data_IF_502761284958
#
_entry.id   IF_502761284958
#
_cell.length_a   1.000
_cell.length_b   1.000
_cell.length_c   1.000
_cell.angle_alpha   90.00
_cell.angle_beta   90.00
_cell.angle_gamma   90.00
#
_symmetry.space_group_name_H-M   'P 1'
#
loop_
_entity.id
_entity.type
_entity.pdbx_description
1 polymer ?
#
# COMPACT_ATOMS: atom_id res chain seq x y z
N UNK A 1 -6.11 0.59 19.04
CA UNK A 1 -5.88 0.19 17.49
C UNK A 1 -5.39 1.43 17.11
N UNK A 2 -4.23 1.57 16.48
CA UNK A 2 -3.94 3.05 15.61
C UNK A 2 -2.86 2.73 14.39
N UNK A 3 -3.34 2.84 13.35
CA UNK A 3 -2.75 2.32 12.24
C UNK A 3 -2.27 3.98 11.86
N UNK A 4 -0.66 3.82 11.77
CA UNK A 4 0.33 4.92 11.25
C UNK A 4 0.49 5.15 10.05
N UNK A 5 -0.01 6.17 9.27
CA UNK A 5 0.44 6.65 7.83
C UNK A 5 1.99 6.59 7.86
N UNK A 6 3.23 5.47 7.27
CA UNK A 6 3.97 5.58 7.17
C UNK A 6 5.10 5.97 6.12
N UNK A 7 4.07 6.02 4.97
CA UNK A 7 4.25 6.29 3.33
C UNK A 7 3.36 6.56 2.41
N UNK A 8 3.56 7.39 1.52
CA UNK A 8 2.61 7.47 0.50
C UNK A 8 3.36 7.29 -1.02
N UNK A 9 3.20 6.57 -1.87
CA UNK A 9 3.42 6.58 -2.99
C UNK A 9 2.17 6.71 -4.44
N UNK A 10 2.67 7.02 -5.55
CA UNK A 10 2.18 7.22 -6.77
C UNK A 10 1.63 5.15 -7.09
N UNK A 11 0.81 5.45 -7.47
CA UNK A 11 1.02 3.60 -8.24
C UNK A 11 -0.17 3.96 -9.86
N UNK A 12 -0.16 3.52 -10.80
CA UNK A 12 -0.27 3.46 -12.20
C UNK A 12 -1.33 2.42 -12.34
N UNK A 13 -2.56 2.25 -13.19
CA UNK A 13 -2.97 1.06 -13.72
C UNK A 13 -3.04 0.99 -15.07
N UNK A 14 -2.83 0.18 -15.66
CA UNK A 14 -2.87 -0.27 -17.24
C UNK A 14 -3.81 0.40 -18.27
N UNK A 15 -5.07 1.40 -18.00
CA UNK A 15 -5.35 2.57 -18.54
C UNK A 15 -4.25 3.65 -18.59
N UNK A 16 -3.52 3.82 -17.22
CA UNK A 16 -2.45 4.78 -17.51
C UNK A 16 -2.90 6.04 -16.24
N UNK A 17 -3.81 5.76 -15.43
CA UNK A 17 -4.56 6.30 -14.61
C UNK A 17 -3.35 6.39 -13.46
N UNK A 18 -3.43 7.39 -12.67
CA UNK A 18 -2.67 7.45 -11.36
C UNK A 18 -3.14 7.75 -10.16
N UNK A 19 -3.04 6.68 -8.71
CA UNK A 19 -3.59 6.81 -7.79
C UNK A 19 -2.41 7.04 -6.91
N UNK A 20 -2.76 7.75 -6.07
CA UNK A 20 -2.10 8.29 -4.90
C UNK A 20 -2.19 6.97 -3.30
N UNK A 21 -1.35 6.11 -3.14
CA UNK A 21 -1.78 5.06 -2.27
C UNK A 21 -0.85 5.50 -1.23
N UNK A 22 -1.44 5.06 0.23
CA UNK A 22 -1.28 5.52 1.32
C UNK A 22 -0.80 4.22 1.74
N UNK A 23 0.68 3.90 2.57
CA UNK A 23 0.65 2.60 3.11
C UNK A 23 0.77 3.04 5.05
N UNK A 24 -0.24 2.49 5.47
CA UNK A 24 -0.50 2.35 6.55
C UNK A 24 0.35 1.14 7.24
N UNK A 25 1.08 1.59 8.54
CA UNK A 25 1.59 0.52 9.31
C UNK A 25 0.75 0.10 10.57
N UNK A 26 0.28 -0.79 11.12
CA UNK A 26 -0.82 -1.13 12.28
C UNK A 26 0.52 -1.42 13.06
N UNK A 27 0.67 -0.53 14.32
CA UNK A 27 1.25 -1.17 15.44
C UNK A 27 0.44 -2.05 16.43
N UNK A 28 0.40 -2.52 16.21
CA UNK A 28 -0.84 -3.86 17.30
C UNK A 28 1.22 -3.74 18.50
N UNK A 29 0.88 -2.97 19.84
CA UNK A 29 1.43 -3.89 20.81
C UNK A 29 1.47 -5.42 21.36
N UNK A 30 1.83 -6.39 21.11
CA UNK A 30 2.57 -7.64 21.08
C UNK A 30 2.09 -7.94 22.27
N UNK A 31 0.29 -8.10 22.85
CA UNK A 31 -0.09 -8.25 23.80
C UNK A 31 0.35 -9.72 24.55
N UNK A 32 0.35 -10.79 24.02
CA UNK A 32 0.39 -11.79 24.09
C UNK A 32 1.43 -12.79 23.46
N UNK A 33 2.93 -13.25 24.01
CA UNK A 33 4.01 -13.63 23.10
C UNK A 33 4.11 -15.20 22.88
N UNK A 34 2.89 -14.99 21.65
CA UNK A 34 3.06 -16.60 21.06
C UNK A 34 2.51 -16.65 19.65
N UNK A 35 3.93 -16.07 18.55
CA UNK A 35 4.09 -17.30 17.29
C UNK A 35 2.91 -16.03 16.38
N UNK A 36 4.19 -15.04 16.06
CA UNK A 36 3.57 -14.51 14.31
C UNK A 36 3.50 -12.96 13.87
N UNK A 37 3.64 -11.92 15.26
CA UNK A 37 3.37 -10.76 14.86
C UNK A 37 4.29 -9.86 14.00
N UNK A 38 3.99 -10.06 12.92
CA UNK A 38 4.61 -9.03 11.93
C UNK A 38 3.70 -8.27 11.75
N UNK A 39 4.14 -7.05 11.75
CA UNK A 39 3.16 -5.74 11.42
C UNK A 39 2.21 -5.80 10.45
N UNK A 40 1.33 -5.55 10.29
CA UNK A 40 0.11 -5.38 9.11
C UNK A 40 0.23 -4.32 8.41
N UNK A 41 0.71 -4.52 7.52
CA UNK A 41 0.88 -3.21 6.69
C UNK A 41 -0.19 -3.70 5.80
N UNK A 42 -0.92 -2.05 5.85
CA UNK A 42 -2.34 -2.09 4.97
C UNK A 42 -2.17 -0.98 3.85
N UNK A 43 -2.36 -1.23 2.49
CA UNK A 43 -2.52 0.06 1.71
C UNK A 43 -3.84 -0.01 0.93
N UNK A 44 -3.74 1.30 1.16
CA UNK A 44 -4.83 2.10 1.16
C UNK A 44 -4.83 3.11 -0.22
N UNK A 45 -5.82 3.33 -1.13
CA UNK A 45 -5.73 4.57 -2.20
C UNK A 45 -6.17 6.25 -1.11
N UNK A 46 -5.42 7.08 -1.59
CA UNK A 46 -6.06 8.29 -1.03
C UNK A 46 -7.64 8.76 -0.80
N UNK A 47 -7.74 8.13 -1.78
CA UNK A 47 -9.19 8.45 -1.92
C UNK A 47 -10.28 7.15 -1.21
N UNK A 48 -9.37 6.31 -0.43
CA UNK A 48 -10.02 5.53 1.00
C UNK A 48 -10.46 4.21 0.49
N UNK A 49 -9.97 4.03 -1.06
CA UNK A 49 -10.14 2.43 -1.35
C UNK A 49 -9.19 1.66 -0.97
N UNK A 50 -8.84 0.06 -0.73
CA UNK A 50 -8.86 -0.71 0.02
C UNK A 50 -7.89 -1.19 -1.18
N UNK A 51 -6.50 -1.96 -0.88
CA UNK A 51 -5.76 -2.46 -2.58
C UNK A 51 -5.00 -3.14 -1.37
N UNK A 52 -4.53 -4.32 -1.70
CA UNK A 52 -3.48 -5.64 -1.67
C UNK A 52 -2.18 -5.27 -2.66
N UNK A 53 -1.13 -5.76 -1.40
CA UNK A 53 -0.29 -6.17 -2.23
C UNK A 53 0.08 -6.92 -2.90
N UNK A 54 0.33 -7.30 -4.73
CA UNK A 54 0.49 -8.53 -4.66
C UNK A 54 1.95 -8.82 -5.00
N UNK A 55 3.33 -7.65 -5.17
CA UNK A 55 4.66 -8.05 -5.49
C UNK A 55 5.01 -6.46 -4.79
N UNK A 56 6.29 -6.48 -5.22
CA UNK A 56 6.84 -5.33 -4.35
C UNK A 56 6.59 -3.64 -5.02
N UNK A 57 6.41 -3.90 -6.60
CA UNK A 57 5.78 -2.73 -7.48
C UNK A 57 3.93 -2.76 -7.46
N UNK A 58 3.42 -4.22 -7.71
CA UNK A 58 2.19 -4.84 -7.92
C UNK A 58 1.27 -4.83 -7.18
N UNK A 59 0.38 -3.57 -6.87
CA UNK A 59 -1.09 -3.76 -6.10
C UNK A 59 -2.38 -4.03 -6.77
N UNK A 60 -2.94 -4.40 -5.94
CA UNK A 60 -4.60 -4.40 -6.45
C UNK A 60 -5.63 -4.06 -5.99
N UNK A 61 -6.34 -3.68 -6.60
CA UNK A 61 -7.60 -3.19 -5.77
C UNK A 61 -8.55 -4.34 -5.67
N UNK A 62 -8.74 -4.19 -3.94
CA UNK A 62 -9.59 -5.20 -3.58
C UNK A 62 -11.13 -5.17 -4.40
N UNK A 63 -11.44 -3.79 -4.31
CA UNK A 63 -13.12 -3.81 -4.57
C UNK A 63 -13.46 -4.18 -5.74
N UNK A 64 -12.40 -3.32 -7.06
CA UNK A 64 -12.36 -3.76 -8.33
C UNK A 64 -11.36 -4.96 -9.27
N UNK A 65 -10.50 -5.09 -8.28
CA UNK A 65 -9.63 -6.25 -8.78
C UNK A 65 -9.17 -5.66 -9.96
N UNK A 66 -8.63 -4.55 -10.30
CA UNK A 66 -7.54 -3.48 -11.00
C UNK A 66 -6.23 -3.96 -10.06
N UNK A 67 -5.67 -3.79 -11.31
CA UNK A 67 -3.67 -4.24 -10.59
C UNK A 67 -3.12 -2.15 -11.36
N UNK A 68 -2.97 -2.10 -10.14
CA UNK A 68 -2.21 -1.07 -9.84
C UNK A 68 -0.53 -0.95 -9.83
N UNK A 69 0.37 -0.51 -10.78
CA UNK A 69 1.94 -0.65 -10.31
C UNK A 69 2.15 0.59 -9.95
N UNK A 70 2.67 0.43 -8.82
CA UNK A 70 3.71 1.50 -8.39
C UNK A 70 4.94 2.21 -9.24
N UNK A 71 4.67 3.08 -9.65
CA UNK A 71 5.88 4.29 -10.61
C UNK A 71 6.42 4.13 -9.64
N UNK A 72 7.81 3.58 -10.04
CA UNK A 72 9.36 3.95 -9.53
C UNK A 72 9.06 5.96 -9.36
N UNK A 73 9.45 6.37 -8.61
CA UNK A 73 9.38 7.92 -8.34
C UNK A 73 11.12 7.77 -9.17
N UNK A 74 10.36 8.86 -10.32
CA UNK A 74 11.45 8.65 -11.65
C UNK A 74 12.42 9.72 -10.93
N UNK A 75 13.26 9.24 -10.88
CA UNK A 75 15.01 9.49 -11.37
C UNK A 75 15.03 10.71 -12.14
N UNK A 76 14.69 11.57 -12.26
CA UNK A 76 14.56 12.81 -12.78
C UNK A 76 16.25 12.67 -13.52
N UNK A 77 16.67 12.03 -14.43
CA UNK A 77 18.44 12.07 -15.04
C UNK A 77 18.30 13.63 -15.27
N UNK A 78 19.31 14.27 -15.01
CA UNK A 78 19.26 15.18 -15.18
C UNK A 78 20.16 15.71 -16.83
#
# INVERSE_FOLDING_TARGET
MAAVLVGQFHARDAEGRVYSVHEFQESTPSADGITGTEPVTTYKLAIGDRIEKLDDAEFKLVQSGIILTREPEATVAP
#
